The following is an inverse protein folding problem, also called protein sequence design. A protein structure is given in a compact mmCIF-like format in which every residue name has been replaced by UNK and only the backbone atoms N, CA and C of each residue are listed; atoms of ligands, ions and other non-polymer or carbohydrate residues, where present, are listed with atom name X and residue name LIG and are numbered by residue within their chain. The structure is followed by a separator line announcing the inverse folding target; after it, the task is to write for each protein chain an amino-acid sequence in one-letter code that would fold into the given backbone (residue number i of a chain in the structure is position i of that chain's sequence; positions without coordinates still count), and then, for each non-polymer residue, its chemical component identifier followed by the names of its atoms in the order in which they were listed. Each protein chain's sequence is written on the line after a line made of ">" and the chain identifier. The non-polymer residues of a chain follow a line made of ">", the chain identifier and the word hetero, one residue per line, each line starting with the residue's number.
data_IF_428452072176
#
_entry.id   IF_428452072176
#
_cell.length_a   1.000
_cell.length_b   1.000
_cell.length_c   1.000
_cell.angle_alpha   90.00
_cell.angle_beta   90.00
_cell.angle_gamma   90.00
#
_symmetry.space_group_name_H-M   'P 1'
#
loop_
_entity.id
_entity.type
_entity.pdbx_description
1 polymer ?
#
# COMPACT_ATOMS: atom_id res chain seq x y z
N UNK A 1 -18.06 3.69 -26.34
CA UNK A 1 -19.00 3.66 -25.22
C UNK A 1 -18.38 1.63 -24.97
N UNK A 2 -18.00 1.40 -23.97
CA UNK A 2 -17.48 -0.15 -24.02
C UNK A 2 -18.55 -0.64 -23.00
N UNK A 3 -19.84 -1.36 -23.56
CA UNK A 3 -20.74 -1.72 -22.68
C UNK A 3 -19.82 -2.92 -21.68
N UNK A 4 -19.84 -2.74 -20.43
CA UNK A 4 -19.76 -3.70 -19.51
C UNK A 4 -20.38 -4.72 -19.76
N UNK A 5 -19.86 -5.68 -20.09
CA UNK A 5 -20.55 -7.19 -20.27
C UNK A 5 -21.28 -7.87 -18.75
N UNK A 6 -22.36 -7.36 -18.88
CA UNK A 6 -23.35 -8.18 -17.17
C UNK A 6 -22.66 -9.28 -16.92
N UNK A 7 -22.32 -9.97 -15.94
CA UNK A 7 -22.38 -11.22 -15.37
C UNK A 7 -23.55 -11.86 -15.20
N UNK A 8 -23.83 -13.15 -15.82
CA UNK A 8 -25.02 -13.89 -15.61
C UNK A 8 -24.56 -14.53 -13.70
N UNK A 9 -25.63 -14.81 -13.28
CA UNK A 9 -25.97 -15.77 -11.85
C UNK A 9 -25.10 -17.16 -12.27
N UNK A 10 -24.82 -17.36 -13.45
CA UNK A 10 -24.78 -19.17 -13.47
C UNK A 10 -22.91 -18.77 -13.59
N UNK A 11 -22.56 -17.81 -13.85
CA UNK A 11 -21.09 -17.53 -14.21
C UNK A 11 -21.06 -16.73 -12.76
N UNK A 12 -21.45 -16.06 -11.92
CA UNK A 12 -21.48 -15.67 -10.76
C UNK A 12 -21.05 -16.74 -9.62
N UNK A 13 -21.70 -17.58 -9.57
CA UNK A 13 -21.40 -19.46 -9.15
C UNK A 13 -20.14 -20.12 -8.90
N UNK A 14 -19.80 -19.99 -10.21
CA UNK A 14 -18.12 -20.16 -10.54
C UNK A 14 -17.37 -19.58 -9.42
N UNK A 15 -17.33 -18.76 -8.52
CA UNK A 15 -16.41 -17.87 -7.95
C UNK A 15 -16.63 -18.03 -6.45
N UNK A 16 -17.87 -18.66 -6.18
CA UNK A 16 -18.22 -18.40 -4.73
C UNK A 16 -18.54 -20.02 -4.41
N UNK A 17 -18.33 -21.12 -5.05
CA UNK A 17 -18.81 -22.37 -5.46
C UNK A 17 -18.06 -23.39 -4.22
N UNK A 18 -16.62 -22.76 -4.03
CA UNK A 18 -16.12 -23.42 -2.58
C UNK A 18 -16.57 -22.83 -1.41
N UNK A 19 -17.05 -21.97 -1.37
CA UNK A 19 -18.00 -20.94 0.16
C UNK A 19 -19.26 -21.26 0.46
N UNK A 20 -20.04 -22.00 -0.48
CA UNK A 20 -21.67 -22.00 0.02
C UNK A 20 -22.11 -23.63 -1.51
N UNK A 21 -22.81 -24.09 -0.99
CA UNK A 21 -23.25 -25.16 -1.79
C UNK A 21 -24.55 -24.39 -2.85
N UNK A 22 -24.55 -25.20 -4.15
CA UNK A 22 -25.42 -24.58 -5.27
C UNK A 22 -27.11 -24.03 -4.26
N UNK A 23 -27.50 -25.00 -3.91
CA UNK A 23 -28.63 -25.09 -3.09
C UNK A 23 -29.03 -23.46 -2.27
N UNK A 24 -27.74 -23.66 -0.85
CA UNK A 24 -27.68 -22.04 -0.91
C UNK A 24 -27.50 -20.80 -1.45
N UNK A 25 -26.57 -20.89 -2.53
CA UNK A 25 -26.64 -19.51 -3.52
C UNK A 25 -28.20 -19.24 -4.02
N UNK A 26 -28.82 -20.43 -4.14
CA UNK A 26 -30.03 -20.00 -4.72
C UNK A 26 -30.75 -19.58 -3.65
N UNK A 27 -31.06 -19.92 -2.43
CA UNK A 27 -31.24 -19.33 -1.41
C UNK A 27 -31.29 -18.12 -1.00
N UNK A 28 -30.04 -18.00 -1.14
CA UNK A 28 -29.31 -16.54 -0.52
C UNK A 28 -29.94 -15.44 -1.61
N UNK A 29 -30.12 -16.03 -3.13
CA UNK A 29 -30.26 -14.87 -4.22
C UNK A 29 -31.98 -14.38 -4.13
N UNK A 30 -32.70 -16.09 -3.60
CA UNK A 30 -34.07 -15.63 -3.03
C UNK A 30 -34.44 -14.42 -2.10
N UNK A 31 -33.69 -14.78 -0.96
CA UNK A 31 -33.61 -14.24 0.05
C UNK A 31 -33.23 -12.34 -0.28
N UNK A 32 -32.25 -11.95 -1.11
CA UNK A 32 -31.81 -10.93 -1.55
C UNK A 32 -32.82 -10.19 -2.40
N UNK A 33 -33.17 -11.24 -3.37
CA UNK A 33 -35.07 -10.32 -3.73
C UNK A 33 -35.76 -10.00 -3.29
N UNK A 34 -36.17 -10.69 -2.08
CA UNK A 34 -37.25 -10.58 -1.31
C UNK A 34 -36.78 -9.13 -0.64
N UNK A 35 -35.61 -9.56 -0.02
CA UNK A 35 -34.91 -8.08 1.15
C UNK A 35 -35.48 -6.70 0.29
N UNK A 36 -34.74 -6.59 -0.83
CA UNK A 36 -35.51 -5.47 -2.15
C UNK A 36 -36.49 -5.74 -2.73
N UNK A 37 -37.55 -6.10 -2.25
CA UNK A 37 -39.16 -6.41 -3.22
C UNK A 37 -39.01 -6.48 -3.88
N UNK A 38 -38.13 -7.81 -4.83
CA UNK A 38 -38.55 -7.64 -6.01
C UNK A 38 -37.75 -6.78 -7.05
N UNK A 39 -37.19 -5.58 -6.99
CA UNK A 39 -36.67 -4.57 -7.24
C UNK A 39 -35.78 -5.24 -8.50
N UNK A 40 -34.83 -6.12 -7.85
CA UNK A 40 -34.10 -6.79 -8.54
C UNK A 40 -33.75 -8.00 -8.95
N UNK A 41 -33.03 -8.45 -10.21
CA UNK A 41 -33.48 -9.58 -10.90
C UNK A 41 -32.22 -10.84 -10.12
N UNK A 42 -32.36 -12.35 -10.97
CA UNK A 42 -31.91 -13.15 -10.21
C UNK A 42 -30.05 -12.84 -10.48
N UNK A 43 -29.84 -11.95 -11.56
CA UNK A 43 -28.34 -11.49 -12.00
C UNK A 43 -27.47 -10.67 -10.94
N UNK A 44 -28.43 -9.35 -10.51
CA UNK A 44 -28.20 -8.52 -10.06
C UNK A 44 -28.05 -8.88 -8.70
N UNK A 45 -28.97 -9.97 -8.14
CA UNK A 45 -28.64 -10.39 -6.48
C UNK A 45 -28.04 -11.66 -6.52
N UNK A 46 -27.54 -12.37 -7.63
CA UNK A 46 -26.23 -12.94 -7.73
C UNK A 46 -24.86 -12.17 -7.31
N UNK A 47 -24.95 -10.89 -8.00
CA UNK A 47 -23.89 -10.67 -7.74
C UNK A 47 -23.52 -9.04 -6.54
N UNK A 48 -24.62 -8.69 -6.01
CA UNK A 48 -24.64 -8.65 -4.70
C UNK A 48 -23.97 -9.76 -3.61
N UNK A 49 -24.94 -10.80 -4.06
CA UNK A 49 -24.24 -12.28 -2.82
C UNK A 49 -22.46 -12.18 -3.46
N UNK A 50 -22.06 -12.48 -4.38
CA UNK A 50 -21.35 -12.52 -4.97
C UNK A 50 -19.89 -11.57 -4.30
N UNK A 51 -20.54 -10.21 -4.41
CA UNK A 51 -19.79 -9.05 -3.71
C UNK A 51 -19.86 -8.53 -2.20
N UNK A 52 -20.77 -9.14 -1.51
CA UNK A 52 -21.36 -9.16 -0.08
C UNK A 52 -19.94 -10.97 0.31
N UNK A 53 -19.69 -11.65 -0.39
CA UNK A 53 -19.12 -12.32 0.00
C UNK A 53 -17.22 -12.42 -0.09
N UNK A 54 -17.29 -10.95 -0.92
CA UNK A 54 -16.05 -10.76 -1.27
C UNK A 54 -14.91 -11.98 -2.24
N UNK A 55 -15.69 -11.71 -3.37
CA UNK A 55 -15.95 -12.95 -4.28
C UNK A 55 -15.42 -12.56 -6.02
N UNK A 56 -15.98 -10.89 -5.90
CA UNK A 56 -16.22 -10.47 -6.72
C UNK A 56 -14.47 -10.05 -7.38
N UNK A 57 -14.64 -10.74 -8.45
CA UNK A 57 -12.93 -10.22 -9.16
C UNK A 57 -12.93 -9.43 -10.35
N UNK A 58 -14.09 -8.67 -10.40
CA UNK A 58 -14.72 -8.01 -11.79
C UNK A 58 -13.73 -6.66 -12.06
N UNK A 59 -12.71 -6.16 -10.74
CA UNK A 59 -12.60 -5.11 -10.69
C UNK A 59 -11.25 -4.54 -9.84
N UNK A 60 -10.25 -6.16 -9.92
CA UNK A 60 -8.67 -5.61 -9.66
C UNK A 60 -8.06 -4.72 -10.53
N UNK A 61 -7.56 -3.47 -9.11
CA UNK A 61 -6.79 -2.32 -9.86
C UNK A 61 -5.67 -2.65 -9.79
N UNK A 62 -4.66 -2.32 -10.40
CA UNK A 62 -3.32 -2.28 -10.50
C UNK A 62 -2.90 -1.17 -9.83
N UNK A 63 -1.85 -1.95 -8.83
CA UNK A 63 -1.66 -0.81 -7.26
C UNK A 63 -0.98 0.56 -7.85
N UNK A 64 -0.53 0.75 -9.09
CA UNK A 64 -0.07 2.64 -9.77
C UNK A 64 -1.51 3.31 -9.82
N UNK A 65 -2.71 2.36 -9.87
CA UNK A 65 -4.16 3.50 -10.53
C UNK A 65 -4.80 3.55 -9.61
N UNK A 66 -4.33 2.85 -8.58
CA UNK A 66 -5.36 3.71 -7.08
C UNK A 66 -5.06 4.66 -6.48
N UNK A 67 -6.64 5.46 -6.90
CA UNK A 67 -6.59 6.98 -6.78
C UNK A 67 -7.48 6.96 -5.74
N UNK A 68 -7.47 7.94 -5.04
CA UNK A 68 -7.95 8.87 -3.93
C UNK A 68 -9.42 8.54 -3.90
N UNK A 69 -10.15 8.67 -2.25
CA UNK A 69 -11.47 8.92 -2.66
C UNK A 69 -12.24 7.79 -3.19
N UNK A 70 -12.15 6.23 -4.10
CA UNK A 70 -12.88 5.43 -4.32
C UNK A 70 -12.98 4.39 -3.48
N UNK A 71 -13.64 3.05 -3.91
CA UNK A 71 -13.64 1.84 -3.37
C UNK A 71 -12.37 0.82 -4.72
N UNK A 72 -11.62 0.28 -4.24
CA UNK A 72 -10.45 -0.24 -4.71
C UNK A 72 -10.58 -1.92 -4.55
N UNK A 73 -10.81 -2.88 -5.59
CA UNK A 73 -10.05 -4.09 -4.98
C UNK A 73 -9.03 -4.13 -5.60
N UNK A 74 -8.27 -4.57 -4.81
CA UNK A 74 -6.29 -4.61 -5.37
C UNK A 74 -6.03 -6.24 -4.62
N UNK A 75 -5.02 -6.38 -5.22
CA UNK A 75 -3.83 -7.62 -5.10
C UNK A 75 -2.60 -8.01 -5.36
N UNK A 76 -1.55 -8.30 -4.01
CA UNK A 76 -0.40 -8.05 -4.47
C UNK A 76 0.01 -8.80 -3.54
N UNK A 77 1.74 -8.76 -3.70
CA UNK A 77 2.88 -9.09 -2.49
C UNK A 77 2.85 -8.00 -0.97
N UNK A 78 2.69 -8.88 0.29
CA UNK A 78 3.16 -7.78 1.53
C UNK A 78 4.91 -7.27 1.30
N UNK A 79 4.95 -6.62 1.16
CA UNK A 79 6.69 -5.64 0.95
C UNK A 79 7.53 -5.72 2.34
N UNK A 80 6.89 -5.16 3.15
CA UNK A 80 6.92 -4.65 5.00
C UNK A 80 5.75 -4.49 5.91
N UNK A 81 5.52 -5.08 6.71
CA UNK A 81 4.80 -4.69 7.83
C UNK A 81 5.22 -3.69 8.55
N UNK A 82 4.87 -2.78 9.28
CA UNK A 82 5.10 -2.07 10.68
C UNK A 82 4.04 -2.66 12.04
N UNK A 83 5.13 -2.32 12.84
CA UNK A 83 4.22 -2.68 14.41
C UNK A 83 2.88 -2.05 14.44
N UNK A 84 2.34 -3.12 15.21
CA UNK A 84 0.78 -2.62 15.34
C UNK A 84 1.05 -1.03 16.53
N UNK A 85 -0.47 -0.60 16.30
CA UNK A 85 -0.30 0.43 17.35
C UNK A 85 -1.61 0.41 17.90
N UNK A 86 -1.49 0.58 19.39
CA UNK A 86 -3.03 0.79 19.98
C UNK A 86 -3.07 1.94 20.45
N UNK A 87 -4.30 2.76 20.27
CA UNK A 87 -4.81 4.04 20.53
C UNK A 87 -6.10 3.94 21.42
N UNK A 88 -6.44 5.04 22.07
CA UNK A 88 -7.59 5.24 22.81
C UNK A 88 -8.54 5.96 22.27
N UNK A 89 -10.07 5.21 21.56
CA UNK A 89 -10.89 6.31 21.17
C UNK A 89 -11.71 6.89 22.12
N UNK A 90 -12.41 7.85 21.19
CA UNK A 90 -13.08 9.18 22.02
C UNK A 90 -13.85 8.60 23.00
N UNK A 91 -14.64 7.36 22.75
CA UNK A 91 -15.55 6.33 23.32
C UNK A 91 -15.20 5.33 24.48
N UNK A 92 -13.81 5.97 24.57
CA UNK A 92 -13.27 5.09 25.77
C UNK A 92 -12.47 3.95 25.49
N UNK A 93 -13.21 3.08 23.81
CA UNK A 93 -12.88 1.93 23.82
C UNK A 93 -10.85 1.93 22.98
N UNK A 94 -10.24 0.75 23.27
CA UNK A 94 -9.24 0.63 23.21
C UNK A 94 -9.59 0.50 20.79
N UNK A 95 -8.73 1.18 20.03
CA UNK A 95 -8.52 0.53 18.62
C UNK A 95 -6.84 0.25 18.34
N UNK A 96 -6.79 -0.81 17.57
CA UNK A 96 -5.53 -0.88 17.09
C UNK A 96 -5.51 -1.04 15.42
N UNK A 97 -4.41 -0.63 15.08
CA UNK A 97 -4.44 -0.36 13.86
C UNK A 97 -2.52 -1.20 13.27
N UNK A 98 -2.49 -1.13 12.25
CA UNK A 98 -1.00 -1.97 11.58
C UNK A 98 -1.04 -1.20 9.95
N UNK A 99 -0.20 -0.96 9.66
CA UNK A 99 0.08 -0.56 8.27
C UNK A 99 1.23 -1.25 7.72
N UNK A 100 1.11 -1.70 6.51
CA UNK A 100 1.56 -2.71 5.44
C UNK A 100 2.21 -2.07 3.99
N UNK A 101 2.76 -2.42 3.80
CA UNK A 101 2.84 -1.89 1.70
C UNK A 101 2.94 -3.05 1.17
N UNK A 102 1.93 -3.01 0.44
CA UNK A 102 1.89 -4.18 -0.53
C UNK A 102 2.16 -3.86 -2.44
N UNK A 103 2.71 -4.85 -2.92
CA UNK A 103 3.43 -4.27 -3.49
C UNK A 103 2.84 -5.51 -4.99
N UNK A 104 3.04 -4.88 -6.43
CA UNK A 104 2.86 -6.06 -7.89
C UNK A 104 3.62 -5.36 -8.63
N UNK A 105 3.48 -5.76 -9.86
CA UNK A 105 4.46 -5.73 -11.00
C UNK A 105 4.47 -3.80 -11.12
N UNK A 106 3.47 -3.35 -11.21
CA UNK A 106 3.34 -1.93 -11.47
C UNK A 106 3.69 -0.78 -10.04
N UNK A 107 3.36 -0.88 -9.00
CA UNK A 107 3.88 -0.23 -7.89
C UNK A 107 3.80 -1.04 -6.51
N UNK A 108 3.61 -0.32 -5.60
CA UNK A 108 3.67 -0.42 -4.24
C UNK A 108 1.85 0.72 -3.39
N UNK A 109 1.54 0.44 -2.64
CA UNK A 109 0.33 1.10 -1.91
C UNK A 109 0.14 0.68 -0.69
N UNK A 110 0.35 1.58 0.02
CA UNK A 110 -0.14 1.74 1.36
C UNK A 110 -1.06 0.69 1.86
N UNK A 111 -1.55 -0.04 2.94
CA UNK A 111 -2.59 -0.62 2.91
C UNK A 111 -2.68 -0.27 4.89
N UNK A 112 -3.95 0.07 5.32
CA UNK A 112 -3.91 0.10 6.75
C UNK A 112 -5.16 -0.41 7.32
N UNK A 113 -4.58 -1.62 8.40
CA UNK A 113 -5.56 -2.82 8.60
C UNK A 113 -6.11 -2.12 10.03
N UNK A 114 -7.26 -2.82 10.64
CA UNK A 114 -7.65 -1.87 11.87
C UNK A 114 -8.38 -3.38 12.72
N UNK A 115 -8.54 -3.24 13.98
CA UNK A 115 -8.95 -4.46 15.01
C UNK A 115 -8.54 -5.68 14.76
N UNK A 116 -9.53 -6.41 13.65
CA UNK A 116 -9.33 -7.81 13.73
C UNK A 116 -8.20 -7.82 12.75
N UNK A 117 -8.38 -6.99 11.85
CA UNK A 117 -7.14 -7.44 10.90
C UNK A 117 -5.92 -7.37 11.25
N UNK A 118 -5.63 -6.15 11.94
CA UNK A 118 -4.56 -5.90 12.89
C UNK A 118 -4.27 -6.75 13.58
N UNK A 119 -5.04 -7.62 14.37
CA UNK A 119 -4.64 -8.75 15.26
C UNK A 119 -4.60 -10.03 14.30
N UNK A 120 -4.50 -10.00 13.21
CA UNK A 120 -4.17 -11.42 12.39
C UNK A 120 -2.63 -11.02 11.87
N UNK A 121 -2.23 -9.77 11.82
CA UNK A 121 -0.79 -9.61 11.97
C UNK A 121 -0.23 -9.97 12.93
N UNK A 122 -0.19 -9.24 14.14
CA UNK A 122 -0.02 -9.57 15.52
C UNK A 122 0.37 -11.41 15.99
N UNK A 123 -1.09 -12.20 15.72
CA UNK A 123 -0.83 -13.62 15.60
C UNK A 123 -0.10 -14.13 14.69
N UNK A 124 0.29 -13.63 13.89
CA UNK A 124 1.52 -14.12 12.05
C UNK A 124 0.68 -14.82 11.24
N UNK A 125 -0.79 -14.53 11.56
CA UNK A 125 -1.57 -15.34 10.05
C UNK A 125 -0.94 -14.59 8.96
N UNK A 126 -1.07 -12.80 9.15
CA UNK A 126 -0.01 -12.40 8.01
C UNK A 126 0.84 -11.74 8.10
N UNK A 127 1.75 -12.02 7.35
CA UNK A 127 2.68 -11.62 7.42
C UNK A 127 3.61 -11.28 5.88
N UNK A 128 4.96 -10.91 6.19
CA UNK A 128 5.84 -10.28 4.92
C UNK A 128 5.56 -11.50 4.12
N UNK A 129 5.93 -10.99 3.13
CA UNK A 129 6.26 -12.55 1.50
C UNK A 129 5.11 -12.91 1.61
N UNK A 130 4.18 -12.80 1.77
CA UNK A 130 2.25 -13.31 1.88
C UNK A 130 1.80 -12.28 0.53
N UNK A 131 0.65 -13.29 -0.40
CA UNK A 131 -0.02 -12.51 -1.58
C UNK A 131 -1.56 -12.19 -0.51
N UNK A 132 -2.03 -10.74 -0.85
CA UNK A 132 -3.53 -10.59 0.06
C UNK A 132 -3.78 -10.77 -1.18
N UNK A 133 -5.42 -10.34 -0.90
CA UNK A 133 -6.47 -9.89 -1.77
C UNK A 133 -7.26 -9.31 -1.03
N UNK A 134 -7.18 -7.78 -1.34
CA UNK A 134 -8.22 -6.75 -0.47
C UNK A 134 -9.59 -6.25 -1.28
N UNK A 135 -10.50 -6.74 -1.15
CA UNK A 135 -11.52 -6.57 -1.99
C UNK A 135 -12.45 -5.18 -1.39
N UNK A 136 -12.83 -4.25 -1.71
CA UNK A 136 -13.91 -2.90 -1.61
C UNK A 136 -13.18 -2.07 -0.65
N UNK A 137 -11.78 -1.89 -0.58
CA UNK A 137 -10.86 -1.52 0.24
C UNK A 137 -11.18 0.06 0.08
N UNK A 138 -11.46 0.87 1.15
CA UNK A 138 -11.32 2.46 0.65
C UNK A 138 -10.33 3.28 0.76
N UNK A 139 -10.02 3.96 -0.31
CA UNK A 139 -9.16 4.49 -0.27
C UNK A 139 -8.99 6.36 -0.09
N UNK A 140 -7.95 6.72 0.46
CA UNK A 140 -7.81 8.32 1.40
C UNK A 140 -6.50 8.57 0.52
N UNK A 141 -6.48 9.59 0.66
CA UNK A 141 -5.01 10.65 0.51
C UNK A 141 -4.71 10.69 2.04
N UNK A 142 -3.52 9.64 1.94
CA UNK A 142 -2.98 10.06 3.51
C UNK A 142 -1.99 11.28 3.68
N UNK A 143 -0.59 11.80 4.37
CA UNK A 143 0.02 12.12 4.74
C UNK A 143 1.24 12.29 3.18
N UNK A 144 1.14 10.86 3.12
CA UNK A 144 2.42 10.56 2.06
C UNK A 144 1.87 9.99 0.81
N UNK A 145 0.49 10.03 0.56
CA UNK A 145 0.13 9.44 -1.02
C UNK A 145 -1.38 8.67 -0.75
N UNK A 146 -1.57 8.44 -1.31
CA UNK A 146 -2.61 7.19 -1.33
C UNK A 146 -2.44 5.98 -0.44
N UNK A 147 -3.67 5.73 0.52
CA UNK A 147 -3.44 4.89 0.92
C UNK A 147 -5.01 4.06 0.86
N UNK A 148 -4.74 2.67 1.23
CA UNK A 148 -6.03 2.00 1.15
C UNK A 148 -6.45 1.35 2.42
N UNK A 149 -7.80 1.92 2.86
CA UNK A 149 -8.54 1.02 4.34
C UNK A 149 -8.92 -0.16 4.29
N UNK A 150 -8.64 -0.84 5.07
CA UNK A 150 -9.50 -2.04 5.36
C UNK A 150 -10.91 -1.66 6.31
N UNK A 151 -11.70 -1.63 6.10
CA UNK A 151 -12.66 -0.65 6.72
C UNK A 151 -13.70 -2.11 6.73
N UNK A 152 -15.09 -1.54 7.58
CA UNK A 152 -16.02 -2.68 7.88
C UNK A 152 -16.75 -3.48 6.54
N UNK A 153 -16.58 -3.11 5.15
CA UNK A 153 -17.46 -2.93 4.24
C UNK A 153 -16.00 -4.16 3.22
N UNK A 154 -14.72 -4.20 3.69
CA UNK A 154 -13.88 -4.60 3.02
C UNK A 154 -13.38 -5.89 3.65
N UNK A 155 -13.15 -7.15 2.79
CA UNK A 155 -12.76 -8.55 2.97
C UNK A 155 -11.01 -8.41 2.07
N UNK A 156 -10.95 -9.60 3.41
CA UNK A 156 -9.10 -9.51 2.94
C UNK A 156 -8.73 -10.96 2.92
N UNK A 157 -8.03 -11.43 1.82
CA UNK A 157 -8.46 -12.64 1.48
C UNK A 157 -6.64 -13.19 1.58
N UNK A 158 -6.06 -14.35 2.23
CA UNK A 158 -4.85 -14.63 1.71
C UNK A 158 -4.76 -15.82 0.80
N UNK A 159 -4.22 -15.50 -0.30
CA UNK A 159 -4.01 -16.04 -1.63
C UNK A 159 -2.84 -17.31 -1.45
N UNK A 160 -2.62 -18.41 -2.41
CA UNK A 160 -1.22 -19.25 -2.75
C UNK A 160 -0.95 -18.05 -3.54
N UNK A 161 0.34 -18.65 -3.48
CA UNK A 161 1.78 -18.00 -4.21
C UNK A 161 1.62 -18.78 -5.71
N UNK A 162 1.74 -18.24 -6.69
CA UNK A 162 1.71 -18.29 -8.33
C UNK A 162 3.67 -18.00 -8.56
N UNK A 163 4.01 -19.01 -9.58
CA UNK A 163 5.57 -18.52 -10.21
C UNK A 163 5.90 -17.11 -10.38
N UNK A 164 5.15 -15.97 -10.78
CA UNK A 164 5.35 -15.03 -10.59
C UNK A 164 5.48 -13.92 -9.57
N UNK A 165 4.71 -14.60 -8.51
CA UNK A 165 5.09 -14.22 -6.60
C UNK A 165 6.08 -14.33 -6.64
N UNK A 166 6.76 -15.67 -6.65
CA UNK A 166 8.18 -16.22 -6.35
C UNK A 166 9.22 -14.99 -7.39
N UNK A 167 9.34 -14.81 -8.44
CA UNK A 167 10.28 -13.58 -8.87
C UNK A 167 10.05 -12.56 -7.87
N UNK A 168 8.60 -11.52 -8.06
CA UNK A 168 8.32 -10.51 -7.06
C UNK A 168 9.20 -10.67 -5.95
N UNK A 169 9.22 -11.89 -5.17
CA UNK A 169 9.18 -11.92 -4.23
C UNK A 169 11.40 -12.28 -3.79
N UNK A 170 11.59 -12.62 -4.77
CA UNK A 170 13.18 -13.21 -4.91
C UNK A 170 13.70 -11.64 -5.48
N UNK A 171 12.90 -11.17 -6.48
CA UNK A 171 13.35 -9.87 -6.30
C UNK A 171 13.41 -8.54 -5.37
N UNK A 172 12.42 -8.86 -4.41
CA UNK A 172 12.25 -8.40 -3.44
C UNK A 172 13.05 -8.36 -2.33
N UNK A 173 13.82 -9.84 -2.21
CA UNK A 173 14.54 -10.56 -1.17
C UNK A 173 15.92 -9.93 -1.69
N UNK A 174 16.18 -9.74 -2.97
CA UNK A 174 17.62 -9.51 -3.78
C UNK A 174 17.58 -7.72 -3.12
N UNK A 175 17.06 -6.94 -3.43
CA UNK A 175 16.36 -5.48 -3.29
C UNK A 175 16.68 -5.51 -1.36
N UNK A 176 16.05 -6.28 -0.60
CA UNK A 176 15.91 -6.33 0.76
C UNK A 176 17.49 -6.96 1.23
N UNK A 177 18.26 -7.79 0.80
CA UNK A 177 20.17 -8.24 0.65
C UNK A 177 21.00 -6.59 0.00
N UNK A 178 20.19 -6.26 -0.65
CA UNK A 178 20.84 -4.78 -1.65
C UNK A 178 20.43 -3.94 -0.27
N UNK A 179 19.15 -3.67 0.31
CA UNK A 179 19.13 -2.95 1.16
C UNK A 179 19.28 -3.24 2.82
N UNK A 180 19.89 -4.37 3.01
CA UNK A 180 20.81 -4.98 4.16
C UNK A 180 21.77 -4.03 4.20
N UNK A 181 22.15 -2.92 3.48
CA UNK A 181 22.98 -1.83 3.07
C UNK A 181 22.28 -0.59 3.48
N UNK A 182 21.18 -0.66 4.51
CA UNK A 182 20.10 0.73 3.88
C UNK A 182 21.50 1.16 5.09
N UNK A 183 21.75 2.63 4.53
CA UNK A 183 22.58 3.60 4.96
C UNK A 183 22.11 4.57 5.75
N UNK A 184 21.71 4.64 7.23
CA UNK A 184 21.63 5.99 8.32
C UNK A 184 22.57 6.59 7.91
N UNK A 185 22.09 7.79 8.09
CA UNK A 185 23.20 9.61 7.76
C UNK A 185 22.57 10.57 9.52
N UNK A 186 23.15 10.31 10.17
CA UNK A 186 22.73 11.68 11.19
C UNK A 186 23.54 12.59 11.21
N UNK A 187 23.27 13.73 11.54
CA UNK A 187 24.17 14.86 11.46
C UNK A 187 23.15 15.94 11.43
N UNK A 188 23.98 17.36 11.97
CA UNK A 188 23.45 18.61 11.91
C UNK A 188 23.07 19.12 10.84
N UNK A 189 22.03 19.88 10.17
CA UNK A 189 21.69 20.81 8.70
C UNK A 189 22.81 21.61 8.99
N UNK A 190 23.50 21.89 7.69
CA UNK A 190 24.64 23.40 7.83
C UNK A 190 23.71 24.35 6.38
N UNK A 191 23.17 23.22 5.61
CA UNK A 191 22.60 23.93 4.58
C UNK A 191 21.72 23.12 3.45
N UNK A 192 20.59 23.92 3.52
CA UNK A 192 19.49 23.34 2.39
C UNK A 192 19.62 24.03 1.30
N UNK A 193 19.79 23.31 -0.03
CA UNK A 193 19.59 23.70 -1.65
C UNK A 193 17.88 24.41 -1.68
N UNK A 194 17.90 25.46 -2.71
CA UNK A 194 16.95 25.56 -3.28
C UNK A 194 15.94 24.16 -4.15
N UNK A 195 15.16 24.41 -3.81
CA UNK A 195 14.41 23.11 -4.86
C UNK A 195 14.33 23.49 -6.47
N UNK A 196 15.33 22.41 -7.26
CA UNK A 196 14.75 22.40 -8.47
C UNK A 196 13.86 21.59 -8.88
N UNK A 197 13.48 22.08 -10.36
CA UNK A 197 12.65 21.25 -10.89
C UNK A 197 12.90 20.69 -12.20
N UNK A 198 12.69 19.79 -12.65
CA UNK A 198 12.71 19.09 -13.81
C UNK A 198 12.02 18.37 -14.39
N UNK A 199 11.73 17.72 -15.60
CA UNK A 199 10.59 17.08 -16.32
C UNK A 199 11.44 15.72 -17.04
N UNK A 200 10.01 14.97 -16.73
CA UNK A 200 10.56 13.66 -16.88
C UNK A 200 9.64 13.45 -18.40
N UNK A 201 10.32 11.80 -18.95
CA UNK A 201 9.58 11.73 -20.30
C UNK A 201 8.59 11.24 -20.25
N UNK A 202 7.25 11.05 -18.63
CA UNK A 202 6.06 11.07 -19.02
C UNK A 202 5.25 12.50 -19.06
N UNK A 203 6.17 13.44 -19.12
CA UNK A 203 5.45 14.61 -18.88
C UNK A 203 5.36 15.27 -17.37
N UNK A 204 5.79 13.93 -16.35
CA UNK A 204 5.47 14.73 -15.13
C UNK A 204 6.76 15.84 -14.77
N UNK A 205 6.53 16.26 -13.68
CA UNK A 205 7.57 16.96 -12.66
C UNK A 205 8.02 16.04 -11.84
N UNK A 206 9.31 16.46 -11.45
CA UNK A 206 10.17 15.99 -10.60
C UNK A 206 11.37 17.20 -9.51
N UNK A 207 11.32 16.62 -8.32
CA UNK A 207 11.81 17.28 -7.47
C UNK A 207 13.06 17.05 -6.94
N UNK A 208 14.14 18.04 -7.06
CA UNK A 208 15.68 17.58 -6.65
C UNK A 208 15.99 18.79 -5.56
N UNK A 209 16.48 18.90 -4.02
CA UNK A 209 16.54 19.41 -3.26
C UNK A 209 18.46 18.78 -2.65
N UNK A 210 19.59 19.40 -2.62
CA UNK A 210 20.52 19.17 -1.39
C UNK A 210 20.83 19.28 -0.54
N UNK A 211 21.11 18.31 0.79
CA UNK A 211 21.07 18.94 2.10
C UNK A 211 22.65 18.77 2.25
N UNK A 212 23.21 19.28 2.72
CA UNK A 212 24.85 19.23 3.31
C UNK A 212 24.43 18.95 5.05
N UNK A 213 25.09 17.67 5.59
CA UNK A 213 24.74 17.57 6.48
C UNK A 213 26.06 17.20 7.70
N UNK A 214 26.56 17.91 8.68
CA UNK A 214 27.48 17.85 9.31
C UNK A 214 28.16 16.57 10.16
N UNK A 215 28.45 15.45 10.08
CA UNK A 215 28.52 14.35 10.76
C UNK A 215 29.77 13.57 11.17
N UNK A 216 29.87 12.78 12.31
CA UNK A 216 30.95 12.30 12.86
C UNK A 216 32.18 12.02 11.69
N UNK A 217 31.60 11.69 10.56
CA UNK A 217 32.57 11.61 9.44
C UNK A 217 32.57 12.56 8.58
N UNK A 218 32.54 14.04 8.80
CA UNK A 218 32.79 14.91 8.41
C UNK A 218 31.63 15.41 7.43
N UNK A 219 31.51 16.44 6.54
CA UNK A 219 30.15 16.97 5.91
C UNK A 219 30.01 15.91 4.55
N UNK A 220 28.63 15.48 4.60
CA UNK A 220 28.15 14.57 3.88
C UNK A 220 27.06 15.38 3.29
N UNK A 221 27.27 14.80 1.52
CA UNK A 221 25.87 15.34 0.97
C UNK A 221 24.92 14.41 0.55
N UNK A 222 23.75 14.75 0.88
CA UNK A 222 21.96 13.48 0.42
C UNK A 222 21.64 14.74 -0.61
N UNK A 223 21.39 14.05 -1.28
CA UNK A 223 20.28 14.25 -2.85
C UNK A 223 18.81 13.96 -1.92
N UNK A 224 18.00 14.85 -2.45
CA UNK A 224 16.38 14.43 -2.03
C UNK A 224 15.29 14.81 -3.02
N UNK A 225 14.99 13.80 -3.12
CA UNK A 225 13.68 13.55 -4.22
C UNK A 225 12.52 13.74 -4.18
N UNK A 226 11.80 14.57 -4.93
CA UNK A 226 10.02 14.28 -5.13
C UNK A 226 9.64 14.28 -3.70
N UNK A 227 9.07 13.41 -2.91
CA UNK A 227 8.03 13.71 -1.85
C UNK A 227 8.78 13.55 -0.53
N UNK A 228 9.89 13.68 -0.81
CA UNK A 228 11.00 14.03 0.46
C UNK A 228 11.59 14.90 0.68
N UNK A 229 11.19 16.05 -0.67
CA UNK A 229 12.00 17.52 -0.63
C UNK A 229 10.45 18.11 0.01
N UNK A 230 9.60 17.46 -0.25
CA UNK A 230 8.11 18.25 0.59
C UNK A 230 8.78 17.92 1.80
N UNK A 231 8.64 16.61 2.76
CA UNK A 231 9.15 16.45 4.16
C UNK A 231 10.28 17.68 4.58
N UNK A 232 11.57 17.64 3.87
CA UNK A 232 12.51 18.17 4.07
C UNK A 232 12.35 20.10 4.29
N UNK A 233 10.70 20.97 3.80
CA UNK A 233 10.32 21.94 4.23
C UNK A 233 10.12 22.30 5.76
N UNK A 234 9.63 20.81 6.20
CA UNK A 234 9.72 20.78 7.86
C UNK A 234 10.98 21.41 8.33
N UNK A 235 12.17 21.41 7.79
CA UNK A 235 13.50 21.25 8.40
C UNK A 235 14.06 22.72 8.05
N UNK A 236 15.05 23.15 8.86
CA UNK A 236 15.93 24.43 8.83
C UNK A 236 17.48 24.00 9.36
N UNK A 237 17.97 24.86 8.77
CA UNK A 237 19.47 24.64 8.81
C UNK A 237 19.51 25.17 10.53
N UNK A 238 20.79 24.01 11.31
CA UNK A 238 20.44 24.38 12.53
C UNK A 238 20.18 22.88 12.96
N UNK A 239 18.93 22.27 12.42
CA UNK A 239 18.63 21.37 12.89
C UNK A 239 19.47 19.76 12.60
N UNK A 240 19.25 19.22 13.95
CA UNK A 240 19.74 17.97 14.18
C UNK A 240 19.19 16.54 13.45
N UNK A 241 19.23 15.93 12.33
CA UNK A 241 18.28 14.99 11.86
C UNK A 241 19.00 13.53 11.55
N UNK A 242 17.96 12.57 11.50
CA UNK A 242 18.48 11.11 10.97
C UNK A 242 17.78 11.00 9.44
N UNK A 243 18.39 10.58 8.41
CA UNK A 243 18.20 10.42 7.23
C UNK A 243 18.25 8.56 7.35
N UNK A 244 17.01 8.21 7.15
CA UNK A 244 16.86 6.59 6.85
C UNK A 244 16.49 5.95 5.61
N UNK A 245 16.90 4.53 5.09
CA UNK A 245 16.95 4.34 4.03
C UNK A 245 17.76 4.89 2.89
N UNK A 246 18.66 5.01 3.17
CA UNK A 246 19.66 6.00 2.22
C UNK A 246 19.86 4.96 0.57
N UNK A 247 19.43 5.27 -0.15
CA UNK A 247 20.87 4.64 -1.28
C UNK A 247 21.80 5.02 -1.14
N UNK A 248 22.83 4.45 -1.70
CA UNK A 248 24.06 4.88 -1.93
C UNK A 248 24.66 4.82 -3.24
N UNK A 249 24.67 5.31 -4.02
CA UNK A 249 25.66 5.20 -5.31
C UNK A 249 27.20 5.72 -5.33
N UNK A 250 27.99 4.29 -5.77
CA UNK A 250 29.62 5.11 -5.88
C UNK A 250 29.83 5.55 -6.86
N UNK A 251 30.44 6.25 -7.11
CA UNK A 251 31.37 7.30 -9.05
C UNK A 251 31.83 7.69 -8.07
N UNK A 252 32.78 6.82 -9.24
CA UNK A 252 34.86 7.49 -8.88
C UNK A 252 35.37 7.38 -7.40
N UNK A 253 35.02 6.75 -6.66
CA UNK A 253 35.49 6.06 -4.88
C UNK A 253 34.60 6.90 -4.46
N UNK A 254 33.95 8.18 -4.82
CA UNK A 254 32.95 9.12 -3.94
C UNK A 254 31.63 8.29 -3.75
N UNK A 255 30.99 8.35 -2.15
CA UNK A 255 29.90 8.17 -2.09
C UNK A 255 28.75 9.39 -1.88
N UNK A 256 27.67 9.29 -2.55
CA UNK A 256 26.64 9.83 -3.09
C UNK A 256 25.67 9.40 -1.96
N UNK A 257 24.54 10.05 -1.36
CA UNK A 257 23.84 9.59 -0.44
C UNK A 257 22.37 10.35 -1.27
N UNK A 258 21.54 9.23 -1.65
CA UNK A 258 19.75 9.62 -2.08
C UNK A 258 19.09 8.90 -0.95
N UNK A 259 18.24 10.36 -0.70
CA UNK A 259 16.84 10.14 -0.23
C UNK A 259 15.90 9.85 -1.45
N UNK A 260 15.32 8.79 -1.36
CA UNK A 260 14.24 8.54 -2.00
C UNK A 260 13.00 8.00 -1.93
N UNK A 261 12.06 7.89 -2.76
CA UNK A 261 10.47 7.82 -2.37
C UNK A 261 10.57 6.67 -0.46
N UNK A 262 11.41 5.77 -0.42
CA UNK A 262 11.22 5.39 0.80
C UNK A 262 12.20 5.74 1.96
N UNK A 263 12.67 6.50 1.92
CA UNK A 263 13.54 7.48 3.05
C UNK A 263 12.95 8.09 3.93
N UNK A 264 13.42 7.85 5.19
CA UNK A 264 12.78 8.98 5.92
C UNK A 264 13.56 9.41 6.89
N UNK A 265 12.74 11.13 6.84
CA UNK A 265 13.92 12.16 7.55
C UNK A 265 13.30 12.62 8.79
N UNK A 266 14.08 12.26 10.15
CA UNK A 266 13.38 12.72 11.66
C UNK A 266 14.32 13.48 12.16
N UNK A 267 13.97 14.98 12.84
CA UNK A 267 13.84 15.28 13.91
C UNK A 267 14.89 14.48 15.15
N UNK A 268 15.71 14.83 15.83
CA UNK A 268 16.75 14.27 16.54
C UNK A 268 17.54 15.23 17.82
#
# INVERSE_FOLDING_TARGET
>A
MSTKKQHTKNELYVLIKEKQSKEEYEENILQIKQDYGDLIDDDAAAFLLVDKLGCNTANIVQLSDVHPGQEATVQGIISSIQPPHVFTRKNGRQGKVVNLIMTDDTGSLPIVLWNDDANRVEHGEIKEHMKLKIINGYTKQGRNGVELHVGRWSTLSIEEKNDTDHVLIENHKQKQIDQKDSFTLQGTILSISPTNVFFRKDETYGFVSKVHLKTKKGIQLVTVWDSQVKNLQDFNKGDTVEFSYLDIKQQNGKKEFHANGKAVITQV
#
